data_IF_059846723873
#
_entry.id   IF_059846723873
#
_cell.length_a   1.000
_cell.length_b   1.000
_cell.length_c   1.000
_cell.angle_alpha   90.00
_cell.angle_beta   90.00
_cell.angle_gamma   90.00
#
_symmetry.space_group_name_H-M   'P 1'
#
loop_
_entity.id
_entity.type
_entity.pdbx_description
1 polymer ?
#
# COMPACT_ATOMS: atom_id res chain seq x y z
N UNK A 1 -10.15 16.94 21.46
CA UNK A 1 -9.30 16.51 19.75
C UNK A 1 -9.87 15.58 19.56
N UNK A 2 -10.25 15.25 17.89
CA UNK A 2 -10.67 14.34 17.56
C UNK A 2 -9.79 13.31 16.70
N UNK A 3 -9.80 12.62 16.53
CA UNK A 3 -8.81 11.38 15.63
C UNK A 3 -8.93 11.05 14.81
N UNK A 4 -8.68 11.39 13.29
CA UNK A 4 -9.66 10.68 12.19
C UNK A 4 -8.67 9.34 12.03
N UNK A 5 -8.89 8.24 12.39
CA UNK A 5 -8.22 7.14 11.54
C UNK A 5 -9.29 5.78 11.19
N UNK A 6 -10.66 6.31 10.26
CA UNK A 6 -11.79 5.75 9.70
C UNK A 6 -11.54 5.58 8.26
N UNK A 7 -9.99 5.33 8.00
CA UNK A 7 -9.89 4.70 6.76
C UNK A 7 -10.56 5.88 5.67
N UNK A 8 -9.95 5.42 4.37
CA UNK A 8 -10.33 6.26 3.31
C UNK A 8 -11.80 6.98 2.78
N UNK A 9 -12.94 6.55 3.01
CA UNK A 9 -14.14 7.14 3.22
C UNK A 9 -14.24 7.80 4.60
N UNK A 10 -13.43 8.89 5.48
CA UNK A 10 -13.28 8.62 6.80
C UNK A 10 -14.67 10.21 6.26
N UNK A 11 -15.45 10.13 7.60
CA UNK A 11 -16.84 10.91 8.04
C UNK A 11 -16.10 11.80 8.92
N UNK A 12 -14.87 11.81 9.70
CA UNK A 12 -13.92 12.37 10.31
C UNK A 12 -14.24 13.32 9.77
N UNK A 13 -12.96 13.57 8.49
CA UNK A 13 -12.88 14.32 7.47
C UNK A 13 -13.83 14.58 6.32
N UNK A 14 -14.73 14.03 6.47
CA UNK A 14 -15.65 14.74 5.65
C UNK A 14 -16.47 16.23 6.48
N UNK A 15 -16.65 15.23 7.52
CA UNK A 15 -17.43 16.25 8.65
C UNK A 15 -16.87 17.39 8.92
N UNK A 16 -15.30 17.67 9.05
CA UNK A 16 -14.38 18.67 9.47
C UNK A 16 -14.72 19.71 7.92
N UNK A 17 -14.94 18.93 6.53
CA UNK A 17 -14.72 19.81 5.66
C UNK A 17 -13.56 19.47 4.86
N UNK A 18 -12.69 18.82 5.06
CA UNK A 18 -11.22 18.51 4.40
C UNK A 18 -11.57 18.03 2.89
N UNK A 19 -11.03 18.59 1.68
CA UNK A 19 -11.33 17.87 1.11
C UNK A 19 -9.81 17.05 0.36
N UNK A 20 -10.19 15.88 -0.58
CA UNK A 20 -8.91 15.59 -0.99
C UNK A 20 -8.45 15.92 -2.37
N UNK A 21 -8.00 15.27 -3.13
CA UNK A 21 -6.94 15.12 -4.29
C UNK A 21 -6.71 13.66 -4.32
N UNK A 22 -8.40 12.86 -5.12
CA UNK A 22 -8.25 11.40 -6.03
C UNK A 22 -7.16 11.33 -7.01
N UNK A 23 -6.94 10.35 -7.45
CA UNK A 23 -6.98 9.50 -8.43
C UNK A 23 -6.83 7.84 -8.80
N UNK A 24 -7.48 7.88 -9.66
CA UNK A 24 -7.82 5.71 -10.19
C UNK A 24 -6.70 5.74 -11.08
N UNK A 25 -6.06 4.32 -10.83
CA UNK A 25 -5.65 3.48 -11.74
C UNK A 25 -6.45 2.83 -12.46
N UNK A 26 -6.62 2.47 -13.63
CA UNK A 26 -6.82 1.35 -14.40
C UNK A 26 -6.67 0.10 -14.10
N UNK A 27 -6.55 -0.46 -13.22
CA UNK A 27 -6.70 -1.78 -13.02
C UNK A 27 -7.11 -1.83 -11.47
N UNK A 28 -7.19 -2.99 -10.98
CA UNK A 28 -7.77 -3.62 -9.83
C UNK A 28 -7.10 -4.49 -9.20
N UNK A 29 -6.86 -4.57 -7.74
CA UNK A 29 -6.20 -5.63 -7.11
C UNK A 29 -7.34 -7.06 -6.59
N UNK A 30 -7.09 -8.40 -7.23
CA UNK A 30 -7.41 -9.58 -6.97
C UNK A 30 -6.90 -10.23 -5.84
N UNK A 31 -7.09 -10.31 -4.94
CA UNK A 31 -6.58 -11.02 -3.55
C UNK A 31 -7.91 -11.97 -2.93
N UNK A 32 -6.49 -13.28 -2.81
CA UNK A 32 -7.24 -14.55 -2.93
C UNK A 32 -6.98 -15.42 -1.39
N UNK A 33 -7.62 -15.54 -0.87
CA UNK A 33 -7.03 -16.56 0.64
C UNK A 33 -6.81 -17.82 0.10
N UNK A 34 -6.09 -18.90 -0.01
CA UNK A 34 -5.49 -19.95 -0.39
C UNK A 34 -5.22 -21.04 0.38
N UNK A 35 -5.30 -22.43 0.43
CA UNK A 35 -4.85 -23.18 0.66
C UNK A 35 -3.68 -23.91 0.20
N UNK A 36 -2.93 -24.24 0.08
CA UNK A 36 -1.60 -25.02 -0.42
C UNK A 36 -1.08 -26.62 -0.28
N UNK A 37 -0.79 -27.33 -0.99
CA UNK A 37 -0.50 -28.48 -0.93
C UNK A 37 1.02 -28.65 -0.04
N UNK A 38 1.56 -27.84 -0.36
CA UNK A 38 3.21 -27.60 0.13
C UNK A 38 3.70 -27.61 2.09
N UNK A 39 2.58 -27.92 2.66
CA UNK A 39 2.48 -27.35 3.95
C UNK A 39 3.54 -25.98 4.38
N UNK A 40 3.77 -25.16 5.62
CA UNK A 40 3.89 -24.10 5.83
C UNK A 40 5.26 -23.85 5.04
N UNK A 41 5.21 -22.45 3.95
CA UNK A 41 6.15 -21.58 3.58
C UNK A 41 6.42 -20.78 4.17
N UNK A 42 7.75 -20.39 3.97
CA UNK A 42 8.48 -19.01 4.67
C UNK A 42 8.84 -17.99 4.02
N UNK A 43 8.35 -18.34 2.79
CA UNK A 43 9.11 -17.09 2.00
C UNK A 43 7.86 -16.64 1.05
N UNK A 44 8.16 -15.04 1.14
CA UNK A 44 7.22 -14.27 0.65
C UNK A 44 7.69 -14.08 -0.65
N UNK A 45 7.00 -14.24 -2.20
CA UNK A 45 7.54 -13.64 -3.33
C UNK A 45 7.02 -13.02 -3.92
N UNK A 46 6.94 -12.22 -4.81
CA UNK A 46 6.55 -11.07 -5.52
C UNK A 46 7.38 -10.72 -7.33
N UNK A 47 6.72 -10.82 -7.98
CA UNK A 47 7.09 -10.63 -9.51
C UNK A 47 6.38 -9.52 -10.06
N UNK A 48 6.68 -8.55 -10.95
CA UNK A 48 6.20 -7.70 -11.79
C UNK A 48 5.79 -8.04 -13.08
N UNK A 49 4.68 -7.92 -13.48
CA UNK A 49 4.65 -8.89 -14.97
C UNK A 49 3.74 -7.25 -15.43
N UNK A 50 3.49 -7.37 -16.88
CA UNK A 50 2.62 -6.42 -17.76
C UNK A 50 1.45 -5.49 -17.37
N UNK A 51 0.48 -6.73 -16.63
CA UNK A 51 -0.54 -6.37 -15.98
C UNK A 51 -0.14 -5.75 -14.30
N UNK A 52 0.76 -5.77 -13.69
CA UNK A 52 0.82 -5.03 -12.59
C UNK A 52 1.83 -6.52 -11.49
N UNK A 53 1.91 -6.45 -10.45
CA UNK A 53 2.59 -7.09 -9.69
C UNK A 53 1.71 -8.84 -9.21
N UNK A 54 2.47 -9.42 -9.06
CA UNK A 54 2.10 -10.81 -8.44
C UNK A 54 2.45 -11.21 -7.16
N UNK A 55 1.84 -11.90 -6.21
CA UNK A 55 2.49 -12.34 -4.89
C UNK A 55 2.29 -13.16 -4.30
N UNK A 56 2.61 -13.94 -3.54
CA UNK A 56 2.25 -14.92 -2.46
C UNK A 56 2.91 -14.87 -1.18
N UNK A 57 1.48 -14.36 -0.87
CA UNK A 57 2.06 -14.51 1.43
C UNK A 57 1.60 -15.57 1.92
N UNK A 58 2.79 -16.31 2.39
CA UNK A 58 2.40 -17.32 2.96
C UNK A 58 2.05 -17.20 4.21
N UNK A 59 1.08 -17.61 4.97
CA UNK A 59 0.47 -17.63 6.33
C UNK A 59 0.76 -18.88 7.46
N UNK A 60 0.37 -18.78 8.57
CA UNK A 60 0.32 -19.96 9.09
C UNK A 60 0.10 -21.32 8.83
N UNK A 61 0.86 -22.45 8.92
CA UNK A 61 0.21 -23.89 8.40
C UNK A 61 0.33 -23.85 6.77
N UNK A 62 -0.49 -24.18 6.15
CA UNK A 62 -0.78 -24.42 4.92
C UNK A 62 -1.48 -23.29 4.20
N UNK A 63 -1.82 -22.55 5.04
CA UNK A 63 -2.54 -21.13 4.36
C UNK A 63 -1.50 -19.97 3.73
N UNK A 64 -2.29 -19.36 2.48
CA UNK A 64 -1.39 -18.19 2.00
C UNK A 64 -2.53 -16.82 1.83
N UNK A 65 -1.98 -16.10 1.09
CA UNK A 65 -2.16 -15.14 0.32
C UNK A 65 -2.19 -14.56 -0.86
N UNK A 66 -2.76 -14.65 -1.87
CA UNK A 66 -2.31 -14.21 -3.43
C UNK A 66 -3.06 -13.13 -3.89
N UNK A 67 -2.01 -12.01 -4.23
CA UNK A 67 -2.24 -11.09 -4.84
C UNK A 67 -1.96 -10.86 -6.48
N UNK A 68 -3.01 -10.36 -7.48
CA UNK A 68 -2.51 -10.56 -8.51
C UNK A 68 -3.15 -9.18 -9.06
N UNK A 69 -2.55 -8.69 -9.48
CA UNK A 69 -2.94 -7.15 -10.22
C UNK A 69 -3.20 -7.21 -11.69
N UNK A 70 -4.44 -6.97 -12.07
CA UNK A 70 -5.17 -6.80 -13.28
C UNK A 70 -5.61 -5.67 -13.71
N UNK A 71 -5.92 -5.60 -15.12
CA UNK A 71 -7.06 -4.00 -15.41
C UNK A 71 -8.41 -4.43 -14.62
N UNK A 72 -8.78 -3.73 -14.50
CA UNK A 72 -10.30 -4.03 -13.57
C UNK A 72 -10.82 -4.74 -14.46
N UNK A 73 -11.87 -4.40 -15.14
CA UNK A 73 -12.32 -5.82 -16.36
C UNK A 73 -12.20 -7.22 -15.88
N UNK A 74 -10.97 -7.57 -16.51
CA UNK A 74 -10.28 -8.95 -15.56
C UNK A 74 -10.08 -8.92 -14.13
N UNK A 75 -9.89 -8.06 -13.52
CA UNK A 75 -9.79 -8.92 -12.21
C UNK A 75 -11.25 -9.24 -11.31
N UNK A 76 -12.07 -8.32 -12.06
CA UNK A 76 -13.50 -8.53 -11.35
C UNK A 76 -14.05 -9.85 -12.84
N UNK A 77 -13.71 -9.94 -13.38
CA UNK A 77 -13.97 -11.29 -13.92
C UNK A 77 -13.33 -12.10 -13.43
N UNK A 78 -12.65 -12.32 -12.83
CA UNK A 78 -11.68 -13.28 -12.10
C UNK A 78 -12.19 -13.60 -10.43
N UNK A 79 -12.71 -12.39 -10.34
CA UNK A 79 -13.45 -12.54 -8.95
C UNK A 79 -14.24 -13.02 -9.19
N UNK A 80 -15.33 -13.18 -9.70
CA UNK A 80 -16.43 -13.87 -10.50
C UNK A 80 -16.72 -15.34 -10.54
N UNK A 81 -15.28 -15.69 -11.26
CA UNK A 81 -14.99 -17.22 -11.69
C UNK A 81 -15.48 -18.14 -9.99
N UNK A 82 -15.94 -18.97 -10.48
CA UNK A 82 -15.89 -20.66 -8.83
C UNK A 82 -14.44 -20.51 -8.66
N UNK A 83 -14.24 -21.16 -7.63
CA UNK A 83 -12.89 -20.69 -6.15
C UNK A 83 -12.08 -21.81 -7.47
N UNK A 84 -12.73 -22.62 -8.18
CA UNK A 84 -12.26 -24.06 -8.47
C UNK A 84 -11.34 -23.54 -10.10
N UNK A 85 -12.50 -22.51 -10.48
CA UNK A 85 -11.86 -22.25 -11.85
C UNK A 85 -10.95 -20.94 -11.73
N UNK A 86 -10.66 -20.36 -10.74
CA UNK A 86 -9.73 -19.27 -10.23
C UNK A 86 -8.56 -19.94 -9.91
N UNK A 87 -8.26 -21.14 -8.83
CA UNK A 87 -7.62 -21.64 -8.91
C UNK A 87 -6.55 -22.04 -9.52
N UNK A 88 -7.89 -22.30 -10.75
CA UNK A 88 -6.62 -23.15 -12.29
C UNK A 88 -6.28 -21.92 -12.85
N UNK A 89 -6.84 -20.55 -13.45
CA UNK A 89 -6.10 -19.76 -13.77
C UNK A 89 -5.24 -19.29 -12.66
N UNK A 90 -5.23 -18.98 -11.41
CA UNK A 90 -3.53 -18.58 -10.30
C UNK A 90 -2.99 -19.91 -10.98
N UNK A 91 -3.20 -21.03 -10.75
CA UNK A 91 -1.79 -22.10 -11.15
C UNK A 91 -0.68 -21.79 -12.73
N UNK A 92 -2.00 -21.67 -13.06
CA UNK A 92 -1.54 -21.14 -14.73
C UNK A 92 -0.76 -19.72 -15.07
N UNK A 93 -0.93 -18.83 -14.09
CA UNK A 93 -0.43 -17.72 -14.61
C UNK A 93 0.81 -17.38 -13.33
N UNK A 94 1.01 -17.97 -11.92
CA UNK A 94 2.16 -17.78 -11.21
C UNK A 94 2.59 -18.78 -11.27
N UNK A 95 3.99 -19.30 -10.86
CA UNK A 95 5.41 -19.47 -10.79
C UNK A 95 4.83 -20.71 -10.23
N UNK A 96 5.49 -21.95 -10.86
CA UNK A 96 5.25 -23.37 -10.50
C UNK A 96 5.54 -23.63 -8.64
N UNK A 97 5.98 -22.73 -7.92
CA UNK A 97 6.46 -22.83 -6.86
C UNK A 97 5.55 -22.75 -5.81
N UNK A 98 4.52 -22.02 -6.53
CA UNK A 98 3.11 -22.28 -5.71
C UNK A 98 2.48 -23.55 -4.92
N UNK A 99 2.77 -24.33 -6.31
CA UNK A 99 2.13 -25.56 -6.18
C UNK A 99 0.88 -25.70 -6.25
N UNK A 100 -0.16 -26.67 -6.21
CA UNK A 100 -1.33 -26.85 -6.52
C UNK A 100 -2.35 -26.11 -5.00
N UNK A 101 -3.13 -25.37 -5.22
CA UNK A 101 -4.15 -24.90 -4.37
C UNK A 101 -5.20 -24.78 -4.82
N UNK A 102 -6.11 -24.54 -3.48
CA UNK A 102 -7.34 -24.32 -3.57
C UNK A 102 -8.01 -22.90 -2.91
N UNK A 103 -8.94 -22.42 -3.27
CA UNK A 103 -9.55 -20.72 -3.66
C UNK A 103 -10.02 -20.93 -2.29
N UNK A 104 -10.17 -20.33 -1.10
CA UNK A 104 -11.41 -20.45 -0.11
C UNK A 104 -12.14 -18.91 -0.51
N UNK A 105 -10.89 -18.02 0.03
CA UNK A 105 -11.90 -17.14 -0.53
C UNK A 105 -11.19 -15.67 -1.27
N UNK A 106 -12.09 -14.90 -2.11
CA UNK A 106 -11.76 -13.70 -2.74
C UNK A 106 -12.21 -12.63 -2.69
N UNK A 107 -11.47 -11.73 -2.90
CA UNK A 107 -12.42 -9.97 -3.34
C UNK A 107 -11.16 -9.44 -4.36
N UNK A 108 -11.96 -8.67 -5.11
CA UNK A 108 -11.38 -7.43 -5.76
C UNK A 108 -11.43 -6.21 -5.40
N UNK A 109 -10.50 -5.69 -5.57
CA UNK A 109 -10.73 -4.05 -5.49
C UNK A 109 -10.08 -2.77 -6.19
N UNK A 110 -10.23 -2.10 -6.62
CA UNK A 110 -10.05 -0.74 -7.65
C UNK A 110 -8.92 -0.40 -7.06
N UNK A 111 -7.96 0.39 -7.72
CA UNK A 111 -6.71 0.80 -6.87
C UNK A 111 -6.83 2.24 -7.33
N UNK A 112 -6.93 3.51 -6.16
CA UNK A 112 -6.88 4.64 -6.10
C UNK A 112 -5.86 5.24 -5.05
N UNK A 113 -5.56 6.05 -5.84
CA UNK A 113 -4.68 7.02 -4.62
C UNK A 113 -5.12 8.43 -3.93
N UNK A 114 -5.56 8.26 -2.95
CA UNK A 114 -6.18 9.83 -2.17
C UNK A 114 -4.82 10.55 -1.48
N UNK A 115 -5.33 11.95 -1.33
CA UNK A 115 -4.61 12.55 -0.57
C UNK A 115 -4.84 13.77 0.22
N UNK A 116 -5.09 14.17 1.04
CA UNK A 116 -6.25 14.63 2.03
C UNK A 116 -5.45 16.59 1.65
N UNK A 117 -5.87 17.27 1.53
CA UNK A 117 -5.89 18.72 1.51
C UNK A 117 -4.90 19.31 2.53
N UNK A 118 -5.78 18.77 3.51
CA UNK A 118 -5.42 19.06 4.78
C UNK A 118 -5.14 17.95 5.92
N UNK A 119 -3.96 17.51 7.29
CA UNK A 119 -4.14 16.29 8.21
C UNK A 119 -4.63 16.99 9.33
N UNK A 120 -4.70 18.25 9.63
CA UNK A 120 -5.47 18.66 10.58
C UNK A 120 -6.02 19.87 10.62
N UNK A 121 -6.35 20.48 11.24
CA UNK A 121 -7.77 21.76 11.96
C UNK A 121 -7.70 22.06 13.23
N UNK A 122 -7.96 22.92 13.83
CA UNK A 122 -8.22 22.92 15.56
C UNK A 122 -9.11 21.84 15.73
N UNK A 123 -8.61 21.16 16.73
CA UNK A 123 -9.47 19.90 17.17
C UNK A 123 -9.31 18.59 16.71
N UNK A 124 -8.65 18.59 15.59
CA UNK A 124 -8.92 17.67 14.91
C UNK A 124 -7.22 16.99 14.34
N UNK A 125 -7.60 15.76 13.50
CA UNK A 125 -6.15 15.13 12.91
C UNK A 125 -6.83 13.99 12.55
N UNK A 126 -5.99 13.88 11.26
CA UNK A 126 -6.38 12.85 10.30
C UNK A 126 -5.13 11.85 10.28
N UNK A 127 -5.00 10.39 10.63
CA UNK A 127 -4.01 9.39 10.41
C UNK A 127 -4.34 8.75 9.23
N UNK A 128 -3.24 7.72 8.86
CA UNK A 128 -3.60 6.26 8.12
C UNK A 128 -4.23 6.76 6.92
N UNK A 129 -5.31 6.00 6.39
CA UNK A 129 -6.32 6.56 5.15
C UNK A 129 -6.86 7.28 5.30
N UNK A 130 -6.81 7.66 6.11
CA UNK A 130 -8.39 8.86 6.55
C UNK A 130 -7.57 9.92 5.69
N UNK A 131 -6.02 10.18 6.11
CA UNK A 131 -5.57 11.20 5.26
C UNK A 131 -4.74 10.77 4.11
N UNK A 132 -4.34 9.82 3.78
CA UNK A 132 -3.49 9.52 2.72
C UNK A 132 -4.12 8.27 1.92
N UNK A 133 -4.77 7.61 0.96
CA UNK A 133 -4.17 6.45 0.17
C UNK A 133 -3.38 6.29 -0.64
N UNK A 134 -2.55 5.07 -0.72
CA UNK A 134 -1.24 5.32 -1.75
C UNK A 134 -1.52 4.01 -2.33
N UNK A 135 -1.20 3.71 -3.70
CA UNK A 135 -1.34 2.29 -4.44
C UNK A 135 -0.66 0.92 -3.37
N UNK A 136 -1.25 0.28 -3.32
CA UNK A 136 -0.49 -0.51 -2.26
C UNK A 136 0.73 -2.09 -3.10
N UNK A 137 1.37 -1.03 -4.27
CA UNK A 137 2.26 -1.96 -4.91
C UNK A 137 3.47 -2.83 -4.24
N UNK A 138 3.65 -2.11 -2.88
CA UNK A 138 5.19 -2.51 -1.84
C UNK A 138 4.13 -2.96 -0.79
N UNK A 139 2.55 -2.78 -0.61
CA UNK A 139 2.21 -3.11 1.18
C UNK A 139 2.39 -2.20 2.06
N UNK A 140 2.19 -0.88 1.47
CA UNK A 140 3.32 0.22 2.12
C UNK A 140 2.14 0.94 2.86
N UNK A 141 0.99 0.72 2.48
CA UNK A 141 -0.29 1.46 2.93
C UNK A 141 -0.31 1.62 4.97
N UNK A 142 0.16 0.50 5.66
CA UNK A 142 -0.75 0.50 6.61
C UNK A 142 0.76 0.74 7.37
N UNK A 143 1.91 0.60 6.85
CA UNK A 143 3.17 1.13 7.42
C UNK A 143 3.44 2.77 7.46
N UNK A 144 2.94 3.09 6.47
CA UNK A 144 2.87 4.73 6.37
C UNK A 144 1.65 5.28 7.63
N UNK A 145 0.73 4.18 7.96
CA UNK A 145 -0.18 4.83 8.81
C UNK A 145 0.03 4.14 10.24
N UNK A 146 1.19 3.36 10.56
CA UNK A 146 1.33 3.52 11.61
C UNK A 146 2.84 4.64 12.13
N UNK A 147 3.77 4.77 10.61
CA UNK A 147 4.28 6.44 11.11
C UNK A 147 3.36 7.26 11.02
N UNK A 148 2.65 7.75 10.58
CA UNK A 148 1.80 8.62 11.38
C UNK A 148 1.18 9.04 12.87
N UNK A 149 0.96 7.67 13.06
CA UNK A 149 0.57 7.63 14.54
C UNK A 149 1.82 8.04 15.60
N UNK A 150 2.36 6.94 14.91
CA UNK A 150 4.23 7.29 15.57
C UNK A 150 4.11 9.02 15.89
N UNK A 151 4.59 9.78 14.63
CA UNK A 151 4.82 11.02 14.58
C UNK A 151 3.84 11.64 15.25
N UNK A 152 2.29 11.89 15.12
CA UNK A 152 1.77 12.67 15.72
C UNK A 152 1.90 11.99 17.56
N UNK A 153 1.83 10.71 18.35
CA UNK A 153 2.18 11.24 19.51
C UNK A 153 3.32 11.04 19.98
N UNK A 154 4.28 11.28 19.21
CA UNK A 154 5.58 12.28 19.51
C UNK A 154 5.44 13.77 19.73
N UNK A 155 4.53 14.57 18.53
CA UNK A 155 3.85 15.92 18.71
C UNK A 155 3.28 16.19 19.94
N UNK A 156 2.28 15.15 20.16
CA UNK A 156 1.31 15.33 21.11
C UNK A 156 2.62 15.41 22.67
N UNK A 157 3.07 14.66 22.88
CA UNK A 157 4.06 14.13 24.06
C UNK A 157 4.74 15.41 24.48
N UNK A 158 5.55 15.86 23.05
CA UNK A 158 6.20 17.40 23.11
C UNK A 158 5.68 18.02 23.78
N UNK A 159 4.38 18.65 22.98
CA UNK A 159 3.52 19.94 23.08
C UNK A 159 3.00 19.73 24.81
N UNK A 160 2.50 18.62 25.26
CA UNK A 160 2.03 18.07 26.95
C UNK A 160 3.32 18.40 27.67
N UNK A 161 4.38 18.07 27.27
CA UNK A 161 5.80 18.56 28.09
C UNK A 161 5.96 20.28 28.11
N UNK A 162 5.93 20.69 27.25
CA UNK A 162 6.27 22.14 26.93
C UNK A 162 5.18 22.72 27.65
N UNK A 163 3.69 22.03 28.05
CA UNK A 163 2.47 23.09 28.70
C UNK A 163 1.91 23.54 27.95
N UNK A 164 2.22 23.50 26.81
CA UNK A 164 1.16 23.68 25.40
C UNK A 164 -0.27 22.87 25.49
N UNK A 165 -1.11 24.00 24.65
CA UNK A 165 -2.50 22.93 24.16
C UNK A 165 -2.13 22.40 22.79
N UNK A 166 -2.16 20.93 22.90
CA UNK A 166 -1.79 20.21 22.26
C UNK A 166 -2.93 19.50 21.10
N UNK A 167 -4.10 20.66 21.36
CA UNK A 167 -5.40 20.25 19.98
C UNK A 167 -5.52 21.38 19.50
N UNK A 168 -4.44 22.65 19.20
CA UNK A 168 -4.33 23.62 18.65
C UNK A 168 -3.74 23.51 16.90
N UNK A 169 -3.96 24.05 16.37
CA UNK A 169 -3.42 24.07 14.97
C UNK A 169 -2.10 24.62 14.69
N UNK A 170 -1.50 25.25 15.94
CA UNK A 170 -0.12 25.35 15.84
C UNK A 170 0.84 24.21 16.28
N UNK A 171 0.35 23.41 17.01
CA UNK A 171 0.80 21.87 17.49
C UNK A 171 0.75 20.97 16.34
N UNK A 172 -0.67 20.65 16.01
CA UNK A 172 -0.90 19.79 14.69
C UNK A 172 -0.36 20.21 14.06
N UNK A 173 -0.02 21.07 13.42
CA UNK A 173 0.67 21.50 12.43
C UNK A 173 2.23 21.02 12.29
N UNK A 174 2.81 20.59 13.17
CA UNK A 174 4.20 19.85 13.28
C UNK A 174 4.23 18.74 12.54
N UNK A 175 3.03 17.57 13.20
CA UNK A 175 2.89 16.82 12.69
C UNK A 175 2.71 16.68 11.19
N UNK A 176 1.57 17.65 10.84
CA UNK A 176 1.26 17.68 9.32
C UNK A 176 2.46 17.88 8.42
N UNK A 177 3.36 18.72 8.70
CA UNK A 177 4.72 19.46 7.92
C UNK A 177 5.66 18.13 7.72
N UNK A 178 5.39 17.18 8.75
CA UNK A 178 6.65 15.93 8.72
C UNK A 178 6.32 14.90 7.59
N UNK A 179 4.55 14.68 8.36
CA UNK A 179 3.94 13.35 7.41
C UNK A 179 3.24 13.88 6.35
N UNK A 180 2.72 15.43 5.86
CA UNK A 180 2.43 15.08 4.63
C UNK A 180 3.73 15.29 3.72
N UNK A 181 4.42 15.75 3.89
CA UNK A 181 6.11 15.83 3.15
C UNK A 181 6.22 14.17 2.51
N UNK A 182 6.44 13.42 3.67
CA UNK A 182 6.78 12.24 3.72
C UNK A 182 5.94 11.83 2.66
N UNK A 183 4.88 11.06 2.73
CA UNK A 183 3.52 10.79 2.28
C UNK A 183 3.46 10.96 0.94
N UNK A 184 3.63 12.65 1.14
CA UNK A 184 3.43 12.98 -1.15
C UNK A 184 5.01 11.96 -1.46
N UNK A 185 6.41 12.45 -0.72
CA UNK A 185 7.31 11.54 -1.77
C UNK A 185 6.86 9.99 -2.39
N UNK A 186 5.85 9.61 -0.94
CA UNK A 186 6.14 7.86 -1.30
C UNK A 186 5.03 7.92 -2.76
N UNK A 187 3.93 8.99 -2.43
CA UNK A 187 2.85 8.76 -3.17
C UNK A 187 3.67 8.93 -4.54
N UNK A 188 4.28 10.16 -4.91
CA UNK A 188 4.65 10.49 -6.27
C UNK A 188 5.99 9.20 -6.60
N UNK A 189 6.46 8.61 -5.79
CA UNK A 189 7.46 7.58 -5.94
C UNK A 189 6.61 6.28 -6.39
N UNK A 190 5.40 5.88 -5.95
CA UNK A 190 5.05 4.61 -6.33
C UNK A 190 4.19 5.12 -7.38
N UNK A 191 4.09 6.15 -7.78
CA UNK A 191 3.47 6.61 -9.24
C UNK A 191 4.25 6.43 -10.51
N UNK A 192 5.76 7.22 -9.73
CA UNK A 192 6.81 6.93 -10.64
C UNK A 192 7.31 5.15 -10.88
N UNK A 193 7.11 4.21 -9.83
CA UNK A 193 6.95 3.47 -9.90
C UNK A 193 6.48 2.23 -11.19
N UNK A 194 4.57 2.68 -10.50
CA UNK A 194 3.84 2.57 -11.56
C UNK A 194 4.14 2.20 -13.01
N UNK A 195 4.32 3.43 -13.22
CA UNK A 195 4.45 4.30 -14.84
C UNK A 195 5.64 3.52 -15.37
N UNK A 196 6.75 3.47 -14.60
CA UNK A 196 8.04 2.72 -15.27
C UNK A 196 7.91 1.31 -15.70
N UNK A 197 6.87 0.66 -14.45
CA UNK A 197 6.53 -0.86 -14.58
C UNK A 197 5.93 -0.98 -15.70
N UNK A 198 4.69 -0.30 -16.04
CA UNK A 198 3.76 -0.18 -17.17
C UNK A 198 4.69 -0.06 -18.38
N UNK A 199 5.08 0.38 -18.33
CA UNK A 199 5.80 1.04 -19.93
C UNK A 199 6.69 -0.50 -20.63
N UNK A 200 6.47 -0.89 -21.64
CA UNK A 200 6.82 -2.11 -22.48
C UNK A 200 8.03 -1.93 -23.80
N UNK A 201 8.51 -0.52 -24.03
CA UNK A 201 9.48 -0.05 -24.50
C UNK A 201 11.00 -0.95 -24.27
N UNK A 202 11.60 -0.91 -25.05
CA UNK A 202 13.25 -1.63 -24.89
C UNK A 202 14.17 -0.56 -23.74
N UNK A 203 13.88 0.62 -24.18
CA UNK A 203 14.31 2.14 -23.53
C UNK A 203 13.72 1.60 -22.01
N UNK A 204 12.41 1.55 -21.34
CA UNK A 204 12.00 1.55 -20.31
C UNK A 204 12.66 0.22 -19.50
N UNK A 205 12.36 -0.92 -20.27
CA UNK A 205 13.12 -2.04 -19.74
C UNK A 205 14.54 -1.81 -19.04
N UNK A 206 15.45 -1.19 -20.02
CA UNK A 206 17.10 -1.14 -19.82
C UNK A 206 17.12 0.15 -18.76
N UNK A 207 16.04 1.46 -18.33
CA UNK A 207 16.18 2.10 -17.40
C UNK A 207 15.66 1.23 -16.42
N UNK A 208 14.71 0.62 -15.98
CA UNK A 208 14.01 0.03 -14.69
C UNK A 208 14.98 -1.52 -14.77
N UNK A 209 15.49 -1.61 -15.07
CA UNK A 209 17.03 -2.64 -14.96
C UNK A 209 18.05 -2.49 -14.34
N UNK A 210 18.49 -1.43 -14.51
CA UNK A 210 19.66 -0.16 -13.99
C UNK A 210 19.29 0.26 -12.64
N UNK A 211 17.87 0.65 -12.63
CA UNK A 211 17.44 0.91 -11.23
C UNK A 211 17.04 0.00 -10.44
N UNK A 212 16.77 -1.41 -10.52
CA UNK A 212 17.18 -2.90 -10.04
C UNK A 212 18.07 -3.25 -9.67
N UNK A 213 19.40 -2.97 -10.25
CA UNK A 213 20.22 -3.30 -10.20
C UNK A 213 21.55 -2.10 -9.01
N UNK A 214 20.82 -1.01 -9.24
CA UNK A 214 21.36 -0.29 -7.83
C UNK A 214 20.76 -0.81 -6.83
N UNK A 215 20.01 -1.21 -6.95
CA UNK A 215 19.55 -1.29 -5.50
C UNK A 215 19.83 -2.84 -4.71
N UNK A 216 20.74 -3.50 -5.89
CA UNK A 216 21.73 -4.52 -5.39
C UNK A 216 23.16 -4.09 -4.40
N UNK A 217 23.10 -2.93 -4.89
CA UNK A 217 24.25 -2.26 -3.82
C UNK A 217 24.25 -2.44 -2.60
N UNK A 218 24.91 -3.03 -1.44
CA UNK A 218 24.48 -3.16 -0.05
C UNK A 218 24.55 -1.75 0.43
N UNK A 219 24.89 -0.73 0.19
CA UNK A 219 24.49 0.64 0.44
C UNK A 219 23.28 1.69 0.60
N UNK A 220 22.64 1.20 -0.93
CA UNK A 220 21.56 1.39 -1.28
C UNK A 220 20.56 0.30 -0.82
N UNK A 221 20.49 -0.75 -0.78
CA UNK A 221 19.94 -1.85 -0.35
C UNK A 221 19.35 -1.46 1.20
N UNK A 222 20.36 -1.46 2.01
CA UNK A 222 20.13 -1.00 3.92
C UNK A 222 19.18 0.30 3.76
N UNK A 223 19.55 1.16 2.90
CA UNK A 223 18.94 2.57 2.96
C UNK A 223 17.33 2.71 2.70
N UNK A 224 17.12 1.64 1.49
CA UNK A 224 15.66 1.18 0.81
C UNK A 224 15.14 0.28 2.18
N UNK A 225 16.13 -0.33 2.42
CA UNK A 225 15.36 -1.40 3.67
C UNK A 225 14.54 -0.53 5.10
N UNK A 226 15.38 0.53 5.15
CA UNK A 226 15.23 1.16 5.80
C UNK A 226 14.07 1.95 6.33
N UNK A 227 13.92 2.59 5.15
CA UNK A 227 13.10 3.53 4.78
C UNK A 227 12.09 2.73 4.61
N UNK A 228 11.52 1.66 3.94
CA UNK A 228 10.28 0.83 4.00
C UNK A 228 10.13 0.15 5.29
N UNK A 229 11.24 0.11 6.46
CA UNK A 229 10.97 -0.54 7.27
C UNK A 229 10.38 0.51 8.42
N UNK A 230 10.30 1.86 8.15
CA UNK A 230 9.87 3.34 8.37
C UNK A 230 11.04 3.77 9.81
N UNK A 231 12.52 2.93 9.65
CA UNK A 231 13.46 2.74 10.65
C UNK A 231 15.14 3.51 10.32
#
# INVERSE_FOLDING_TARGET
MVVGADGAQSKVRQGFGVGVNRGQYQQACLVASVNTQLGQQDITWQRFVNTGPQAFLPLLGQHGSVVWYHQTDHARALANLPNVDLAGEIMAHFPAELGAIEVTEKASFGLQKQHAQSYCMDGMVLVGDAAHVINPLAGQGVNLGFQDVSSLAETLKKARNSGEDWSTIGVLSRYQKQRKLANSIMLHSMDAFHHGFSQTGTKSKWLRNMVLASAKVPLIKKQIIRYAMGI
#
